data_IF_912883456695
#
_entry.id   IF_912883456695
#
_cell.length_a   1.000
_cell.length_b   1.000
_cell.length_c   1.000
_cell.angle_alpha   90.00
_cell.angle_beta   90.00
_cell.angle_gamma   90.00
#
_symmetry.space_group_name_H-M   'P 1'
#
loop_
_entity.id
_entity.type
_entity.pdbx_description
1 polymer ?
#
# COMPACT_ATOMS: atom_id res chain seq x y z
N UNK A 1 -14.30 -8.06 17.31
CA UNK A 1 -14.40 -8.83 16.17
C UNK A 1 -14.22 -7.26 15.21
N UNK A 2 -13.68 -6.51 14.81
CA UNK A 2 -12.85 -5.34 14.27
C UNK A 2 -14.25 -4.69 13.01
N UNK A 3 -15.21 -3.70 13.24
CA UNK A 3 -16.27 -3.20 12.42
C UNK A 3 -15.55 -3.19 11.21
N UNK A 4 -16.16 -3.16 9.99
CA UNK A 4 -15.84 -2.96 8.73
C UNK A 4 -15.62 -1.64 8.63
N UNK A 5 -15.92 -0.78 9.47
CA UNK A 5 -15.68 1.14 9.53
C UNK A 5 -13.56 1.12 9.92
N UNK A 6 -13.33 0.03 10.51
CA UNK A 6 -12.30 0.15 11.80
C UNK A 6 -11.13 -0.61 10.69
N UNK A 7 -11.63 -1.35 9.37
CA UNK A 7 -11.19 -2.10 9.06
C UNK A 7 -10.32 -0.96 7.84
N UNK A 8 -11.39 -0.23 7.36
CA UNK A 8 -11.65 0.33 5.81
C UNK A 8 -10.48 1.76 6.49
N UNK A 9 -10.54 2.54 7.40
CA UNK A 9 -9.29 3.04 8.01
C UNK A 9 -8.12 2.89 8.38
N UNK A 10 -7.85 1.58 8.36
CA UNK A 10 -6.63 0.34 8.77
C UNK A 10 -5.82 0.87 7.22
N UNK A 11 -7.11 0.48 6.04
CA UNK A 11 -6.42 0.19 5.09
C UNK A 11 -6.07 1.35 4.45
N UNK A 12 -7.05 2.56 4.56
CA UNK A 12 -6.32 3.72 4.14
C UNK A 12 -4.95 4.34 4.59
N UNK A 13 -5.22 4.33 6.26
CA UNK A 13 -3.58 4.59 6.36
C UNK A 13 -2.69 4.12 5.67
N UNK A 14 -2.74 2.99 6.11
CA UNK A 14 -1.60 2.32 4.96
C UNK A 14 -1.17 3.04 3.52
N UNK A 15 -2.27 2.80 3.16
CA UNK A 15 -2.32 3.45 1.61
C UNK A 15 -1.71 4.70 1.40
N UNK A 16 -1.93 5.48 2.64
CA UNK A 16 -1.64 6.84 2.65
C UNK A 16 0.48 6.44 3.10
N UNK A 17 0.56 5.86 3.65
CA UNK A 17 1.68 5.66 3.96
C UNK A 17 2.54 5.11 3.00
N UNK A 18 2.24 4.02 2.62
CA UNK A 18 3.02 3.77 0.87
C UNK A 18 3.11 4.58 0.02
N UNK A 19 2.01 5.41 -0.54
CA UNK A 19 1.70 6.57 -1.31
C UNK A 19 2.73 7.08 -1.16
N UNK A 20 3.49 8.23 -0.08
CA UNK A 20 3.75 8.92 0.81
C UNK A 20 5.62 8.25 0.18
N UNK A 21 5.61 7.27 0.86
CA UNK A 21 7.03 6.78 0.70
C UNK A 21 7.21 7.10 -0.94
N UNK A 22 6.62 5.88 -1.71
CA UNK A 22 6.39 5.42 -3.16
C UNK A 22 7.12 6.99 -4.01
N UNK A 23 5.93 8.46 -3.50
CA UNK A 23 5.95 9.39 -3.87
C UNK A 23 7.28 10.12 -3.67
N UNK A 24 8.06 10.30 -2.47
CA UNK A 24 9.46 10.56 -2.41
C UNK A 24 10.35 9.86 -2.91
N UNK A 25 10.26 8.53 -3.01
CA UNK A 25 11.43 8.26 -3.68
C UNK A 25 11.04 8.36 -4.78
N UNK A 26 10.32 8.33 -5.71
CA UNK A 26 10.14 9.34 -7.22
C UNK A 26 9.83 10.23 -7.66
N UNK A 27 9.88 11.67 -6.72
CA UNK A 27 10.35 12.50 -6.72
C UNK A 27 11.87 12.69 -6.67
N UNK A 28 12.68 12.68 -6.04
CA UNK A 28 14.17 12.34 -6.37
C UNK A 28 14.33 10.98 -7.38
N UNK A 29 14.01 10.07 -7.65
CA UNK A 29 14.57 9.34 -8.72
C UNK A 29 13.99 9.75 -10.08
N UNK A 30 12.68 10.32 -10.08
CA UNK A 30 11.86 10.49 -11.31
C UNK A 30 11.29 9.68 -12.53
N UNK A 31 11.22 8.10 -12.01
CA UNK A 31 11.29 7.04 -12.62
C UNK A 31 9.98 6.87 -13.77
N UNK A 32 9.06 7.27 -12.33
CA UNK A 32 7.58 7.41 -12.44
C UNK A 32 6.54 8.63 -13.00
N UNK A 33 5.45 8.58 -13.15
CA UNK A 33 4.37 9.49 -13.43
C UNK A 33 4.04 9.93 -12.27
N UNK A 34 4.41 10.82 -11.28
CA UNK A 34 3.92 11.42 -10.12
C UNK A 34 2.15 11.01 -10.11
N UNK A 35 1.62 10.93 -8.88
CA UNK A 35 0.04 11.20 -8.07
C UNK A 35 0.13 12.57 -7.73
N UNK A 36 0.78 12.44 -6.82
CA UNK A 36 0.62 13.80 -5.98
C UNK A 36 1.16 14.67 -5.67
N UNK A 37 2.70 14.41 -5.91
CA UNK A 37 3.63 15.36 -6.46
C UNK A 37 3.80 16.00 -7.46
N UNK A 38 4.31 17.25 -7.48
CA UNK A 38 4.85 17.87 -9.05
C UNK A 38 6.34 16.94 -9.57
N UNK A 39 6.34 16.78 -10.72
CA UNK A 39 7.42 16.45 -10.93
C UNK A 39 8.46 17.47 -11.33
N UNK A 40 9.67 17.38 -10.53
CA UNK A 40 10.89 18.43 -10.74
C UNK A 40 12.01 18.06 -12.06
N UNK A 41 12.37 19.37 -12.57
CA UNK A 41 12.42 19.27 -14.09
C UNK A 41 13.70 18.39 -13.84
N UNK A 42 14.75 18.12 -13.34
CA UNK A 42 15.73 16.94 -13.20
C UNK A 42 15.60 15.77 -11.81
N UNK A 43 15.64 14.71 -12.03
CA UNK A 43 16.13 13.91 -10.76
C UNK A 43 17.09 14.74 -10.13
N UNK A 44 16.63 14.83 -8.36
CA UNK A 44 17.40 15.99 -7.45
C UNK A 44 18.52 15.28 -6.91
N UNK A 45 19.07 13.80 -6.95
CA UNK A 45 19.69 12.85 -6.64
C UNK A 45 19.94 12.50 -5.00
N UNK A 46 20.48 11.74 -4.46
CA UNK A 46 20.28 11.25 -3.16
C UNK A 46 19.67 9.84 -3.29
N UNK A 47 19.03 9.63 -2.13
CA UNK A 47 18.80 8.28 -1.75
C UNK A 47 17.20 8.59 -1.51
N UNK A 48 16.64 7.77 -2.69
CA UNK A 48 14.90 7.84 -2.55
C UNK A 48 14.74 7.31 -1.29
N UNK A 49 15.29 6.31 -0.74
CA UNK A 49 15.16 5.72 0.26
C UNK A 49 15.12 6.36 1.29
N UNK A 50 16.14 7.33 2.03
CA UNK A 50 16.08 8.37 2.82
C UNK A 50 14.56 9.17 2.94
N UNK A 51 14.18 9.71 1.43
CA UNK A 51 13.53 10.70 1.44
C UNK A 51 11.89 9.65 1.86
N UNK A 52 12.20 8.28 1.61
CA UNK A 52 10.86 8.01 1.52
C UNK A 52 10.88 7.55 3.29
N UNK A 53 11.89 7.42 4.25
CA UNK A 53 11.93 6.98 5.49
C UNK A 53 11.10 8.55 6.56
N UNK A 54 11.94 9.46 5.87
CA UNK A 54 11.17 11.04 6.10
C UNK A 54 9.68 10.94 5.91
N UNK A 55 9.27 10.52 4.72
CA UNK A 55 7.81 10.37 4.29
C UNK A 55 6.86 9.60 5.25
N UNK A 56 7.56 8.72 5.10
CA UNK A 56 6.73 7.35 5.82
C UNK A 56 6.45 8.48 7.64
N UNK A 57 7.46 8.21 8.07
CA UNK A 57 8.02 9.27 9.42
C UNK A 57 6.61 10.15 9.83
N UNK A 58 6.76 10.97 8.72
CA UNK A 58 5.95 12.47 8.58
C UNK A 58 4.36 11.65 8.91
N UNK A 59 3.86 11.10 7.89
CA UNK A 59 2.24 10.72 7.96
C UNK A 59 2.22 9.72 8.97
N UNK A 60 3.18 8.91 9.59
CA UNK A 60 2.63 8.13 10.44
C UNK A 60 2.46 8.60 11.79
N UNK A 61 3.08 9.78 12.14
CA UNK A 61 3.14 10.78 13.50
C UNK A 61 1.79 11.66 13.37
N UNK A 62 1.39 11.88 12.02
CA UNK A 62 0.24 12.59 11.73
C UNK A 62 -0.89 11.84 12.34
N UNK A 63 -0.81 10.79 11.87
CA UNK A 63 -1.98 9.44 11.67
C UNK A 63 -2.30 8.79 13.50
N UNK A 64 -0.54 8.79 14.16
CA UNK A 64 -0.68 8.23 15.48
C UNK A 64 0.17 9.50 16.54
N UNK A 65 -0.38 10.54 16.52
CA UNK A 65 -0.12 11.81 17.55
C UNK A 65 0.82 10.90 18.90
N UNK A 66 0.06 10.01 19.48
CA UNK A 66 0.39 9.51 20.94
C UNK A 66 1.42 8.28 20.91
N UNK A 67 1.88 8.26 19.48
CA UNK A 67 3.43 7.58 19.48
C UNK A 67 4.22 8.02 18.71
N UNK A 68 4.33 9.41 18.80
CA UNK A 68 5.26 9.99 18.20
C UNK A 68 6.61 10.01 18.70
N UNK A 69 7.10 9.74 19.62
CA UNK A 69 8.41 9.59 20.49
C UNK A 69 9.33 7.95 20.27
N UNK A 70 7.94 6.80 20.02
CA UNK A 70 8.38 5.72 19.66
C UNK A 70 8.69 5.66 17.86
N UNK A 71 8.21 6.49 16.60
CA UNK A 71 8.11 6.85 15.74
C UNK A 71 9.28 7.69 15.57
N UNK A 72 9.76 8.76 16.87
CA UNK A 72 11.17 9.14 16.40
C UNK A 72 12.35 8.06 16.43
N UNK A 73 12.10 7.27 17.27
CA UNK A 73 12.80 6.42 17.17
C UNK A 73 13.27 5.50 16.64
N UNK A 74 12.46 5.01 15.58
CA UNK A 74 12.10 4.42 14.34
C UNK A 74 12.65 4.60 13.46
N UNK A 75 12.21 6.49 13.33
CA UNK A 75 13.26 6.81 12.40
C UNK A 75 14.36 6.69 12.45
N UNK A 76 15.42 7.25 13.42
CA UNK A 76 16.59 6.94 13.96
C UNK A 76 17.07 6.11 13.52
N UNK A 77 16.72 4.59 13.71
CA UNK A 77 17.00 3.36 13.62
C UNK A 77 16.93 2.74 11.94
N UNK A 78 15.97 3.57 11.54
CA UNK A 78 16.13 2.80 10.14
C UNK A 78 16.97 4.11 9.38
N UNK A 79 17.12 5.49 9.47
CA UNK A 79 18.54 6.56 9.02
C UNK A 79 19.69 5.61 9.32
N UNK A 80 19.98 4.87 10.58
CA UNK A 80 21.33 4.12 10.46
C UNK A 80 22.15 3.37 9.83
N UNK A 81 21.20 2.99 8.91
CA UNK A 81 21.52 1.78 7.73
C UNK A 81 22.41 3.12 6.71
N UNK A 82 22.24 4.36 6.66
CA UNK A 82 22.65 4.87 5.59
C UNK A 82 23.92 5.73 6.41
N UNK A 83 25.03 5.43 6.11
CA UNK A 83 26.18 6.36 6.82
C UNK A 83 26.82 8.19 6.37
N UNK A 84 25.61 8.59 5.36
CA UNK A 84 25.76 9.73 4.98
C UNK A 84 25.15 10.37 6.05
N UNK A 85 25.91 11.54 6.53
CA UNK A 85 25.83 12.43 7.91
C UNK A 85 24.59 13.62 6.66
N UNK A 86 24.23 13.27 5.49
CA UNK A 86 23.26 14.34 4.96
C UNK A 86 21.66 13.56 4.91
N UNK A 87 21.85 12.24 5.31
CA UNK A 87 20.85 11.43 5.11
C UNK A 87 19.72 11.66 6.20
N UNK A 88 20.33 11.58 7.33
CA UNK A 88 19.71 11.84 8.68
C UNK A 88 18.62 13.56 8.24
N UNK A 89 19.35 14.48 8.01
CA UNK A 89 18.90 16.07 7.72
C UNK A 89 18.16 15.84 6.48
N UNK A 90 18.27 15.26 5.24
CA UNK A 90 17.70 15.23 4.38
C UNK A 90 16.04 14.49 4.80
N UNK A 91 16.03 13.02 5.10
CA UNK A 91 14.90 12.67 5.39
C UNK A 91 14.43 13.60 6.29
N UNK A 92 14.53 14.45 7.49
CA UNK A 92 13.82 15.39 8.57
C UNK A 92 13.60 16.49 7.52
N UNK A 93 13.90 16.79 6.68
CA UNK A 93 13.69 18.25 5.69
C UNK A 93 12.69 17.99 4.14
N UNK A 94 13.62 17.44 3.60
CA UNK A 94 13.12 16.84 2.16
C UNK A 94 11.84 15.84 2.33
N UNK A 95 12.27 14.48 2.90
CA UNK A 95 10.88 13.50 3.28
C UNK A 95 10.30 13.86 3.72
N UNK A 96 10.20 14.67 5.04
CA UNK A 96 8.93 14.94 5.51
C UNK A 96 8.24 16.32 5.09
N UNK A 97 8.98 16.92 4.31
CA UNK A 97 7.66 18.03 3.45
C UNK A 97 6.81 16.94 2.62
N UNK A 98 7.86 16.28 1.78
CA UNK A 98 7.12 15.27 0.83
C UNK A 98 5.95 14.77 1.18
N UNK A 99 6.32 14.00 2.03
CA UNK A 99 5.31 12.90 3.05
C UNK A 99 3.89 13.97 3.22
N UNK A 100 4.28 15.31 4.04
CA UNK A 100 3.45 16.42 4.30
C UNK A 100 2.41 16.76 2.96
N UNK A 101 3.43 16.89 2.24
CA UNK A 101 2.08 17.32 0.91
C UNK A 101 1.68 15.90 0.00
N UNK A 102 1.92 14.83 -0.07
CA UNK A 102 0.97 13.89 -0.35
C UNK A 102 0.03 13.27 0.85
N UNK A 103 0.40 13.51 2.41
CA UNK A 103 -0.77 13.59 3.11
C UNK A 103 -2.14 14.55 3.23
N UNK A 104 -1.60 15.92 2.55
CA UNK A 104 -2.59 17.01 2.55
C UNK A 104 -3.25 16.46 1.43
N UNK A 105 -2.66 15.88 0.25
CA UNK A 105 -3.60 15.76 -0.73
C UNK A 105 -4.05 14.13 -0.80
N UNK A 106 -3.37 13.14 -0.52
CA UNK A 106 -4.65 11.68 -0.09
C UNK A 106 -5.48 12.14 0.56
N UNK A 107 -5.60 12.87 1.97
CA UNK A 107 -6.83 13.17 2.83
C UNK A 107 -7.52 14.05 2.73
N UNK A 108 -7.12 15.26 2.12
CA UNK A 108 -8.17 16.33 2.13
C UNK A 108 -8.46 16.28 0.71
N UNK A 109 -8.91 15.02 0.20
CA UNK A 109 -10.24 14.52 -0.95
C UNK A 109 -11.44 14.97 -0.57
N UNK A 110 -12.44 15.57 -1.06
CA UNK A 110 -13.45 15.79 -0.51
C UNK A 110 -14.57 14.93 -0.10
N UNK A 111 -14.20 13.73 -0.67
CA UNK A 111 -14.87 12.45 0.15
C UNK A 111 -15.17 11.84 1.05
N UNK A 112 -13.98 12.51 1.99
CA UNK A 112 -14.15 11.84 3.34
C UNK A 112 -14.28 12.94 4.55
N UNK A 113 -14.61 13.48 4.34
CA UNK A 113 -14.98 14.63 5.57
C UNK A 113 -15.64 14.35 6.92
N UNK A 114 -16.60 13.46 6.67
CA UNK A 114 -18.17 13.07 7.46
C UNK A 114 -17.58 11.78 8.96
N UNK A 115 -15.91 11.28 8.85
CA UNK A 115 -16.19 10.32 10.19
C UNK A 115 -14.70 11.04 11.12
N UNK A 116 -14.16 12.04 11.20
CA UNK A 116 -12.77 12.41 12.14
C UNK A 116 -13.51 12.43 13.58
N UNK A 117 -14.17 11.68 13.96
CA UNK A 117 -14.30 11.37 15.53
C UNK A 117 -13.36 10.48 16.40
N UNK A 118 -12.74 10.54 17.18
CA UNK A 118 -11.98 10.12 17.31
C UNK A 118 -12.64 9.13 18.70
N UNK A 119 -12.15 7.56 18.38
CA UNK A 119 -12.12 6.46 19.69
C UNK A 119 -10.86 6.08 19.55
N UNK A 120 -10.52 5.48 20.83
CA UNK A 120 -9.64 5.32 21.64
C UNK A 120 -8.82 3.99 21.03
N UNK A 121 -7.82 3.56 21.06
CA UNK A 121 -7.09 2.76 21.03
C UNK A 121 -7.51 1.35 21.64
N UNK A 122 -8.65 0.31 21.11
CA UNK A 122 -9.03 -0.97 21.62
C UNK A 122 -8.35 -1.73 20.32
N UNK A 123 -7.41 -2.60 20.34
CA UNK A 123 -6.91 -3.84 19.75
C UNK A 123 -7.82 -4.43 19.12
N UNK A 124 -7.38 -4.64 17.98
CA UNK A 124 -8.64 -5.69 17.10
C UNK A 124 -8.07 -6.54 15.76
N UNK A 125 -8.03 -7.15 15.65
CA UNK A 125 -7.67 -8.04 14.44
C UNK A 125 -8.22 -7.80 13.14
N UNK A 126 -7.87 -6.47 12.42
CA UNK A 126 -8.12 -6.03 11.30
C UNK A 126 -6.43 -6.57 10.74
N UNK A 127 -6.51 -5.41 9.68
CA UNK A 127 -5.30 -5.54 8.63
C UNK A 127 -3.80 -5.02 9.78
N UNK A 128 -3.22 -5.49 10.31
CA UNK A 128 -2.01 -5.31 11.05
C UNK A 128 -1.00 -4.68 10.04
N UNK A 129 -0.09 -3.89 10.17
CA UNK A 129 0.40 -3.00 8.96
C UNK A 129 2.23 -4.56 8.74
N UNK A 130 2.15 -5.25 9.73
CA UNK A 130 2.87 -6.22 9.82
C UNK A 130 2.60 -7.35 9.41
N UNK A 131 1.14 -7.85 9.20
CA UNK A 131 0.29 -8.97 8.51
C UNK A 131 0.70 -8.04 6.98
N UNK A 132 -0.07 -7.33 7.14
CA UNK A 132 0.10 -6.95 5.34
C UNK A 132 1.48 -6.50 4.70
N UNK A 133 2.22 -6.06 5.63
CA UNK A 133 3.61 -6.31 4.71
C UNK A 133 4.40 -7.59 4.68
N UNK A 134 3.89 -8.91 5.59
CA UNK A 134 4.42 -10.03 5.39
C UNK A 134 3.17 -10.72 4.38
N UNK A 135 2.37 -10.57 3.56
CA UNK A 135 1.46 -10.50 2.78
C UNK A 135 1.95 -9.86 1.22
N UNK A 136 2.42 -8.55 1.38
CA UNK A 136 2.79 -8.14 -0.08
C UNK A 136 4.36 -8.33 -0.33
N UNK A 137 5.08 -8.48 0.83
CA UNK A 137 6.64 -8.91 0.68
C UNK A 137 6.76 -10.44 0.59
N UNK A 138 5.95 -11.30 0.25
CA UNK A 138 5.88 -12.41 -0.05
C UNK A 138 4.94 -12.00 -1.72
N UNK A 139 3.95 -11.62 -1.75
CA UNK A 139 3.67 -11.75 -3.15
C UNK A 139 4.71 -10.83 -4.34
N UNK A 140 6.57 -10.18 -3.79
CA UNK A 140 6.44 -10.12 -4.49
C UNK A 140 8.48 -11.14 -4.26
N UNK A 141 8.14 -12.26 -3.84
CA UNK A 141 9.13 -12.62 -3.07
C UNK A 141 10.17 -13.26 -4.47
N UNK A 142 11.06 -13.37 -4.17
CA UNK A 142 11.95 -14.33 -5.53
C UNK A 142 12.11 -13.18 -6.85
N UNK A 143 11.69 -12.05 -6.83
CA UNK A 143 11.93 -11.35 -7.34
C UNK A 143 13.05 -9.85 -6.93
N UNK A 144 13.83 -10.09 -8.53
CA UNK A 144 14.94 -8.59 -8.10
C UNK A 144 14.31 -7.07 -8.25
N UNK A 145 13.93 -6.90 -7.35
CA UNK A 145 13.30 -5.18 -7.64
C UNK A 145 14.30 -4.14 -6.67
N UNK A 146 14.52 -2.79 -7.28
CA UNK A 146 15.16 -1.56 -6.78
C UNK A 146 14.03 -0.97 -5.56
N UNK A 147 14.52 -0.67 -4.96
CA UNK A 147 13.94 -0.11 -4.29
C UNK A 147 12.67 0.60 -4.38
N UNK A 148 12.48 1.34 -5.37
CA UNK A 148 11.59 2.11 -6.07
C UNK A 148 10.85 1.19 -6.60
N UNK A 149 10.94 0.32 -7.13
CA UNK A 149 9.67 -0.47 -7.72
C UNK A 149 9.39 -1.26 -6.60
N UNK A 150 9.62 -1.73 -5.47
CA UNK A 150 9.39 -2.11 -4.72
C UNK A 150 7.88 -1.55 -4.18
N UNK A 151 8.45 -0.09 -3.48
CA UNK A 151 7.48 0.62 -3.12
C UNK A 151 6.89 1.07 -3.73
N UNK A 152 6.39 1.14 -5.25
CA UNK A 152 5.28 1.02 -6.26
C UNK A 152 4.59 0.56 -6.08
N UNK A 153 4.94 -0.82 -5.85
CA UNK A 153 4.24 -2.47 -5.60
C UNK A 153 3.21 -1.89 -4.53
N UNK A 154 4.14 -2.02 -3.43
CA UNK A 154 3.50 -1.13 -2.30
C UNK A 154 2.23 -0.79 -1.98
N UNK A 155 2.44 0.84 -2.76
CA UNK A 155 1.74 1.17 -3.07
C UNK A 155 0.16 1.35 -3.70
N UNK A 156 0.64 0.48 -4.86
CA UNK A 156 -0.87 0.03 -5.48
C UNK A 156 -1.68 -1.40 -4.85
N UNK A 157 -0.72 -2.20 -3.90
CA UNK A 157 -1.28 -3.12 -3.95
C UNK A 157 -2.13 -2.10 -2.31
N UNK A 158 -1.80 -1.32 -1.56
CA UNK A 158 -2.38 -0.87 -0.52
C UNK A 158 -3.50 0.13 -0.97
N UNK A 159 -3.78 0.71 -2.22
CA UNK A 159 -4.65 1.38 -2.62
C UNK A 159 -5.81 0.89 -3.27
N UNK A 160 -4.72 -0.97 -3.55
CA UNK A 160 -6.40 -2.13 -3.44
C UNK A 160 -6.91 -2.58 -2.43
N UNK A 161 -6.66 -2.13 -1.32
CA UNK A 161 -6.53 -3.14 0.01
C UNK A 161 -7.63 -1.49 0.17
N UNK A 162 -7.66 -0.36 0.29
CA UNK A 162 -7.98 0.53 1.17
C UNK A 162 -9.56 0.82 -0.22
N UNK A 163 -9.31 0.59 -1.41
CA UNK A 163 -10.84 0.64 -2.04
C UNK A 163 -11.57 -0.22 -1.79
N UNK A 164 -11.26 -1.60 -1.50
CA UNK A 164 -11.90 -3.09 -1.34
C UNK A 164 -13.01 -2.85 -0.21
N UNK A 165 -11.60 -2.48 1.10
CA UNK A 165 -12.15 -1.99 2.30
C UNK A 165 -12.95 -0.96 2.51
N UNK A 166 -12.89 0.25 1.56
CA UNK A 166 -14.01 1.01 1.78
C UNK A 166 -15.29 1.11 0.79
N UNK A 167 -15.19 0.03 -0.34
CA UNK A 167 -16.23 -0.20 -0.84
C UNK A 167 -17.29 -1.28 -0.15
N UNK A 168 -16.67 -2.08 1.30
CA UNK A 168 -17.18 -3.15 2.16
C UNK A 168 -17.66 -2.78 3.06
N UNK A 169 -16.89 -1.08 3.71
CA UNK A 169 -18.01 -0.38 4.58
C UNK A 169 -18.88 0.27 4.14
N UNK A 170 -19.09 0.51 2.93
CA UNK A 170 -20.11 1.62 2.04
C UNK A 170 -21.58 0.89 2.05
N UNK A 171 -21.22 -0.71 1.80
CA UNK A 171 -22.25 -1.45 1.84
C UNK A 171 -22.98 -1.79 2.63
N UNK A 172 -22.96 -1.55 4.08
CA UNK A 172 -23.87 -1.59 4.92
C UNK A 172 -24.17 -2.95 5.64
N UNK A 173 -24.58 -3.47 7.07
CA UNK A 173 -24.91 -4.44 7.03
C UNK A 173 -26.14 -5.47 6.74
N UNK A 174 -26.22 -5.03 5.38
CA UNK A 174 -27.33 -5.11 4.38
C UNK A 174 -27.38 -5.75 2.99
N UNK A 175 -26.34 -5.78 2.83
CA UNK A 175 -25.92 -5.87 1.13
C UNK A 175 -24.36 -6.83 1.08
N UNK A 176 -24.69 -8.29 1.12
CA UNK A 176 -23.35 -9.52 0.86
C UNK A 176 -22.50 -8.62 0.00
N UNK A 177 -21.33 -8.27 0.40
CA UNK A 177 -19.87 -8.25 -0.48
C UNK A 177 -19.21 -9.60 0.07
N UNK A 178 -19.64 -10.79 -1.17
CA UNK A 178 -19.68 -11.73 -0.30
C UNK A 178 -18.30 -12.24 0.39
N UNK A 179 -16.97 -12.03 -0.15
CA UNK A 179 -16.05 -11.98 0.40
C UNK A 179 -14.92 -10.78 0.05
N UNK A 180 -14.37 -10.24 1.06
CA UNK A 180 -13.79 -9.04 1.12
C UNK A 180 -12.02 -9.16 0.83
N UNK A 181 -11.83 -10.82 1.44
CA UNK A 181 -10.60 -11.27 0.99
C UNK A 181 -10.40 -11.68 -0.45
N UNK A 182 -11.53 -12.18 -1.21
CA UNK A 182 -11.39 -12.89 -2.52
C UNK A 182 -11.52 -11.49 -3.24
N UNK A 183 -12.23 -10.22 -3.24
CA UNK A 183 -12.15 -8.86 -4.24
C UNK A 183 -10.93 -8.71 -3.53
N UNK A 184 -10.01 -8.72 -2.44
CA UNK A 184 -8.57 -7.80 -2.68
C UNK A 184 -7.67 -9.10 -3.23
N UNK A 185 -7.64 -10.04 -2.66
CA UNK A 185 -7.10 -11.43 -3.44
C UNK A 185 -6.94 -11.27 -4.71
N UNK A 186 -8.35 -10.87 -5.60
CA UNK A 186 -8.45 -11.01 -6.91
C UNK A 186 -7.98 -9.50 -7.87
N UNK A 187 -8.23 -8.33 -6.57
CA UNK A 187 -7.04 -6.93 -7.41
C UNK A 187 -5.74 -6.76 -6.87
N UNK A 188 -5.60 -7.93 -5.78
CA UNK A 188 -4.25 -8.13 -5.89
C UNK A 188 -3.49 -8.90 -7.30
N UNK A 189 -3.99 -10.17 -7.49
CA UNK A 189 -4.05 -10.47 -8.50
C UNK A 189 -3.61 -9.70 -10.33
N UNK A 190 -4.62 -9.41 -10.35
CA UNK A 190 -4.84 -8.06 -11.33
C UNK A 190 -3.81 -7.51 -11.64
N UNK A 191 -3.39 -6.84 -10.72
CA UNK A 191 -2.16 -5.97 -10.31
C UNK A 191 -0.70 -6.32 -10.08
N UNK A 192 -0.65 -7.59 -9.97
CA UNK A 192 0.70 -8.11 -10.03
C UNK A 192 1.23 -8.96 -11.72
N UNK A 193 -0.29 -9.19 -12.11
CA UNK A 193 -0.55 -9.72 -13.55
C UNK A 193 0.14 -8.15 -14.43
N UNK A 194 -0.52 -7.33 -14.48
CA UNK A 194 0.01 -6.06 -15.23
C UNK A 194 1.21 -5.92 -15.17
N UNK A 195 1.87 -5.82 -13.86
CA UNK A 195 3.40 -5.83 -13.44
C UNK A 195 4.26 -6.61 -13.80
N UNK A 196 4.14 -7.61 -14.15
CA UNK A 196 4.62 -8.89 -13.84
C UNK A 196 4.87 -9.87 -15.42
N UNK A 197 3.26 -9.87 -16.31
CA UNK A 197 3.11 -10.77 -16.96
C UNK A 197 2.39 -11.56 -16.18
N UNK A 198 0.91 -12.16 -17.01
CA UNK A 198 0.21 -13.25 -16.41
C UNK A 198 0.96 -14.55 -16.54
N UNK A 199 2.43 -14.97 -16.56
CA UNK A 199 3.30 -16.33 -16.81
C UNK A 199 4.10 -16.09 -15.52
N UNK A 200 4.31 -15.28 -14.52
CA UNK A 200 4.58 -15.32 -13.10
C UNK A 200 3.61 -15.50 -12.24
N UNK A 201 2.42 -16.46 -12.03
CA UNK A 201 1.61 -17.33 -11.51
C UNK A 201 1.07 -18.70 -11.58
N UNK A 202 1.85 -19.11 -12.71
CA UNK A 202 1.48 -20.71 -12.78
C UNK A 202 0.94 -21.36 -12.53
N UNK A 203 -0.76 -21.59 -13.13
CA UNK A 203 -1.39 -22.94 -13.02
C UNK A 203 -0.86 -24.16 -12.65
N UNK A 204 -1.61 -24.88 -11.61
CA UNK A 204 -1.41 -26.14 -11.20
C UNK A 204 -2.71 -26.94 -11.63
N UNK A 205 -3.17 -27.46 -13.38
CA UNK A 205 -3.98 -28.80 -13.40
C UNK A 205 -3.17 -30.10 -12.96
N UNK A 206 -4.03 -31.03 -12.56
CA UNK A 206 -4.00 -32.50 -11.85
C UNK A 206 -3.03 -33.06 -11.30
N UNK A 207 -3.10 -33.51 -9.71
CA UNK A 207 -2.22 -34.73 -9.72
C UNK A 207 -0.76 -34.88 -9.77
N UNK A 208 0.26 -34.99 -8.91
CA UNK A 208 0.83 -35.66 -8.40
C UNK A 208 2.13 -35.36 -7.61
N UNK A 209 2.06 -35.43 -6.66
CA UNK A 209 3.41 -35.78 -5.65
C UNK A 209 4.17 -34.63 -5.11
N UNK A 210 4.39 -34.05 -3.75
CA UNK A 210 5.22 -33.64 -3.26
C UNK A 210 6.53 -32.56 -3.06
N UNK A 211 6.15 -31.31 -3.39
CA UNK A 211 6.83 -30.64 -2.63
C UNK A 211 5.70 -29.04 -2.15
N UNK A 212 6.12 -28.14 -1.34
CA UNK A 212 5.03 -27.55 -1.20
C UNK A 212 4.78 -25.92 -2.01
N UNK A 213 3.87 -26.52 -3.08
CA UNK A 213 3.04 -25.27 -3.51
C UNK A 213 1.82 -25.16 -3.12
N UNK A 214 1.94 -23.93 -2.59
CA UNK A 214 0.88 -22.68 -2.47
C UNK A 214 1.39 -21.90 -0.91
N UNK A 215 2.06 -20.84 -1.23
CA UNK A 215 2.25 -19.40 -0.59
C UNK A 215 1.69 -18.52 -1.08
N UNK A 216 1.50 -18.53 -2.31
CA UNK A 216 0.40 -17.28 -2.90
C UNK A 216 -1.03 -17.78 -2.04
N UNK A 217 -1.94 -16.67 -1.97
CA UNK A 217 -3.03 -16.75 -1.26
C UNK A 217 -3.39 -16.29 0.03
N UNK A 218 -3.96 -15.23 0.83
CA UNK A 218 -4.83 -15.37 1.91
C UNK A 218 -5.70 -16.48 1.85
N UNK A 219 -5.55 -18.14 3.10
CA UNK A 219 -6.39 -19.01 2.70
C UNK A 219 -7.98 -18.55 2.61
N UNK A 220 -8.77 -18.90 1.30
CA UNK A 220 -9.77 -18.40 1.23
C UNK A 220 -10.49 -19.83 1.47
N UNK A 221 -11.37 -19.39 1.91
CA UNK A 221 -12.25 -20.86 2.69
C UNK A 221 -13.48 -20.53 1.54
N UNK A 222 -14.29 -21.82 1.06
CA UNK A 222 -14.99 -22.41 -0.03
C UNK A 222 -16.50 -21.69 -0.12
N UNK A 223 -16.81 -21.08 1.41
CA UNK A 223 -17.92 -22.38 1.77
C UNK A 223 -19.40 -20.36 1.12
N UNK A 224 -18.58 -19.75 0.58
CA UNK A 224 -19.70 -18.21 0.39
C UNK A 224 -19.88 -17.59 -1.04
N UNK A 225 -20.58 -18.13 -2.10
CA UNK A 225 -20.87 -16.60 -2.73
C UNK A 225 -19.67 -15.96 -4.13
N UNK A 226 -18.73 -17.13 -4.11
CA UNK A 226 -17.44 -16.61 -4.49
C UNK A 226 -17.39 -15.58 -6.23
N UNK A 227 -18.36 -16.29 -7.17
CA UNK A 227 -18.36 -15.62 -8.09
C UNK A 227 -18.33 -14.08 -8.16
N UNK A 228 -19.56 -13.24 -7.46
CA UNK A 228 -19.49 -12.30 -7.43
C UNK A 228 -18.69 -11.01 -7.10
N UNK A 229 -18.17 -11.91 -5.78
CA UNK A 229 -17.20 -11.04 -4.78
C UNK A 229 -15.34 -11.34 -5.80
N UNK A 230 -15.49 -12.42 -6.62
CA UNK A 230 -14.34 -12.43 -7.29
C UNK A 230 -14.20 -11.67 -8.58
N UNK A 231 -15.66 -11.71 -8.83
CA UNK A 231 -15.94 -10.83 -10.03
C UNK A 231 -15.68 -8.87 -9.75
N UNK A 232 -16.42 -8.81 -8.78
CA UNK A 232 -16.57 -7.71 -8.08
C UNK A 232 -14.57 -7.15 -7.81
N UNK A 233 -13.85 -7.74 -7.21
CA UNK A 233 -12.47 -7.73 -6.90
C UNK A 233 -11.55 -7.13 -7.91
N UNK A 234 -11.30 -8.47 -9.20
CA UNK A 234 -11.67 -8.25 -10.46
C UNK A 234 -11.62 -6.56 -11.47
N UNK A 235 -12.69 -6.28 -10.86
CA UNK A 235 -13.25 -5.10 -12.10
C UNK A 235 -12.48 -3.98 -11.12
N UNK A 236 -12.33 -3.88 -9.33
CA UNK A 236 -11.62 -3.45 -8.85
C UNK A 236 -10.05 -3.07 -9.87
N UNK A 237 -9.60 -4.52 -9.15
CA UNK A 237 -8.18 -4.65 -9.83
C UNK A 237 -8.02 -4.27 -10.77
N UNK A 238 -8.55 -4.21 -12.02
CA UNK A 238 -8.77 -3.65 -13.00
C UNK A 238 -8.41 -2.34 -13.07
N UNK A 239 -9.56 -1.54 -12.23
CA UNK A 239 -9.67 -0.12 -12.67
C UNK A 239 -8.75 0.23 -12.03
N UNK A 240 -8.12 -0.18 -10.42
CA UNK A 240 -6.72 0.06 -10.17
C UNK A 240 -5.50 0.32 -10.85
N UNK A 241 -5.32 -0.97 -11.39
CA UNK A 241 -4.69 -1.22 -12.49
C UNK A 241 -4.68 0.42 -13.86
N UNK A 242 -5.99 0.73 -14.01
CA UNK A 242 -5.99 1.23 -15.57
C UNK A 242 -5.74 2.71 -14.39
N UNK A 243 -5.90 3.28 -13.29
CA UNK A 243 -5.42 3.87 -12.68
C UNK A 243 -3.73 4.45 -12.32
N UNK A 244 -3.12 3.28 -12.53
CA UNK A 244 -1.32 2.70 -12.44
C UNK A 244 -0.90 3.37 -13.85
N UNK A 245 -1.83 2.60 -14.56
CA UNK A 245 -1.51 3.13 -15.68
C UNK A 245 -1.19 4.92 -16.18
N UNK A 246 -1.76 5.52 -15.27
CA UNK A 246 -2.27 6.92 -15.77
C UNK A 246 -1.19 7.90 -14.43
N UNK A 247 -1.09 7.09 -13.43
CA UNK A 247 0.07 7.97 -12.39
C UNK A 247 0.41 6.12 -12.14
N UNK A 248 2.31 6.87 -11.87
CA UNK A 248 2.79 5.78 -11.31
C UNK A 248 3.33 4.52 -12.70
N UNK A 249 3.27 5.19 -13.89
CA UNK A 249 3.29 4.97 -15.10
C UNK A 249 5.07 4.79 -15.25
N UNK A 250 5.98 3.83 -15.73
CA UNK A 250 7.52 4.40 -16.12
C UNK A 250 7.30 5.25 -16.94
N UNK A 251 7.80 6.57 -16.73
CA UNK A 251 8.29 7.27 -17.70
C UNK A 251 9.42 6.49 -18.92
N UNK A 252 9.76 6.71 -19.71
CA UNK A 252 10.62 6.19 -20.83
C UNK A 252 11.62 7.43 -21.50
#
# INVERSE_FOLDING_TARGET
MASSSGQSRAAQELAAVYAAMFEAMNFVEGKYVPRFLVKPPAPLGGSGEVEAIGAAHYVLAQLYPGQKSSLDAALERSLAAFPDWQATSRARIWGRHLGGNVYASALSAPDRASNRRGMGSSGESGLSGEMWNSIVTRSIEGRTLQPIERARIYALLSLAASTVYSAAGDAGDGAAVPCVSCALGAAMRVILETEFGSGSLAEGGSASERAPARAYFIPVRDDAGESVSTKAGEEMGTRIGLQALTYYRRIK
#
